data_IF_168452697388
#
_entry.id   IF_168452697388
#
_cell.length_a   1.000
_cell.length_b   1.000
_cell.length_c   1.000
_cell.angle_alpha   90.00
_cell.angle_beta   90.00
_cell.angle_gamma   90.00
#
_symmetry.space_group_name_H-M   'P 1'
#
loop_
_entity.id
_entity.type
_entity.pdbx_description
1 polymer ?
#
# COMPACT_ATOMS: atom_id res chain seq x y z
N UNK A 1 -40.91 -29.80 62.53
CA UNK A 1 -40.59 -28.79 61.62
C UNK A 1 -39.87 -28.80 60.64
N UNK A 2 -41.12 -28.96 59.58
CA UNK A 2 -40.63 -29.58 58.24
C UNK A 2 -40.21 -27.76 57.35
N UNK A 3 -39.64 -28.01 56.52
CA UNK A 3 -38.86 -26.62 55.98
C UNK A 3 -39.77 -26.55 54.62
N UNK A 4 -40.27 -25.37 54.63
CA UNK A 4 -41.09 -24.98 53.43
C UNK A 4 -40.05 -24.33 51.90
N UNK A 5 -40.35 -25.36 51.45
CA UNK A 5 -39.31 -24.54 50.15
C UNK A 5 -40.05 -23.65 49.24
N UNK A 6 -38.71 -22.82 48.91
CA UNK A 6 -39.16 -21.53 47.86
C UNK A 6 -39.16 -21.87 46.75
N UNK A 7 -40.26 -21.43 46.03
CA UNK A 7 -40.52 -21.77 44.62
C UNK A 7 -39.66 -20.93 43.41
N UNK A 8 -38.59 -21.97 43.05
CA UNK A 8 -37.93 -21.41 41.82
C UNK A 8 -38.59 -20.67 40.36
N UNK A 9 -38.23 -19.99 40.59
CA UNK A 9 -39.55 -19.27 39.42
C UNK A 9 -38.42 -19.01 38.18
N UNK A 10 -37.71 -19.39 37.79
CA UNK A 10 -37.19 -19.42 36.01
C UNK A 10 -38.36 -19.64 35.24
N UNK A 11 -38.81 -18.98 34.06
CA UNK A 11 -39.65 -19.16 33.04
C UNK A 11 -39.25 -17.97 31.83
N UNK A 12 -38.43 -18.49 31.40
CA UNK A 12 -38.93 -18.64 29.96
C UNK A 12 -38.98 -17.41 28.95
N UNK A 13 -37.72 -16.83 28.06
CA UNK A 13 -37.87 -16.64 26.50
C UNK A 13 -38.63 -15.83 26.13
N UNK A 14 -38.38 -15.00 25.47
CA UNK A 14 -39.03 -13.94 24.41
C UNK A 14 -37.73 -13.49 23.61
N UNK A 15 -37.28 -13.60 22.70
CA UNK A 15 -37.95 -14.21 21.58
C UNK A 15 -37.94 -12.65 20.59
N UNK A 16 -36.65 -12.17 20.00
CA UNK A 16 -36.31 -11.29 18.84
C UNK A 16 -35.29 -11.69 18.36
N UNK A 17 -35.39 -12.77 17.82
CA UNK A 17 -34.37 -12.72 16.63
C UNK A 17 -34.10 -11.99 15.20
N UNK A 18 -32.65 -11.34 15.28
CA UNK A 18 -32.57 -10.68 13.63
C UNK A 18 -33.20 -9.77 13.10
N UNK A 19 -32.17 -8.68 13.29
CA UNK A 19 -31.83 -7.91 12.42
C UNK A 19 -31.42 -6.38 12.16
N UNK A 20 -29.89 -7.09 13.44
CA UNK A 20 -28.93 -6.13 13.54
C UNK A 20 -28.39 -5.37 12.54
N UNK A 21 -28.75 -4.94 11.17
CA UNK A 21 -28.40 -4.35 9.98
C UNK A 21 -26.79 -4.12 10.80
N UNK A 22 -25.64 -5.29 10.15
CA UNK A 22 -24.25 -4.72 10.11
C UNK A 22 -24.14 -3.55 9.29
N UNK A 23 -24.11 -2.02 10.21
CA UNK A 23 -23.75 -0.88 9.42
C UNK A 23 -22.17 -1.13 9.54
N UNK A 24 -21.80 -2.04 8.95
CA UNK A 24 -20.10 -1.44 8.88
C UNK A 24 -20.10 -0.31 8.79
N UNK A 25 -19.56 0.95 9.80
CA UNK A 25 -18.99 1.98 9.32
C UNK A 25 -17.95 1.60 8.38
N UNK A 26 -18.19 1.66 6.77
CA UNK A 26 -16.66 2.16 6.14
C UNK A 26 -16.75 3.33 6.12
N UNK A 27 -15.42 3.44 7.12
CA UNK A 27 -14.80 4.71 7.39
C UNK A 27 -14.33 5.08 6.13
N UNK A 28 -15.00 5.79 5.12
CA UNK A 28 -15.08 6.57 4.16
C UNK A 28 -14.21 7.40 4.21
N UNK A 29 -12.60 7.47 3.96
CA UNK A 29 -11.77 8.99 4.51
C UNK A 29 -11.65 9.13 2.74
N UNK A 30 -11.96 10.23 2.69
CA UNK A 30 -12.14 10.97 0.72
C UNK A 30 -10.64 10.97 0.61
N UNK A 31 -9.47 10.97 1.73
CA UNK A 31 -8.02 11.27 0.84
C UNK A 31 -7.59 9.71 1.07
N UNK A 32 -8.40 9.24 1.53
CA UNK A 32 -7.87 7.87 0.90
C UNK A 32 -6.70 7.14 2.61
N UNK A 33 -6.99 6.51 3.36
CA UNK A 33 -6.15 5.81 4.32
C UNK A 33 -7.53 5.47 5.51
N UNK A 34 -7.14 4.61 5.75
CA UNK A 34 -7.85 4.24 7.32
C UNK A 34 -7.02 5.08 8.42
N UNK A 35 -7.91 6.35 8.65
CA UNK A 35 -7.62 7.49 9.85
C UNK A 35 -6.53 7.57 9.30
N UNK A 36 -6.37 8.75 8.50
CA UNK A 36 -4.86 9.75 7.89
C UNK A 36 -3.86 9.32 8.32
N UNK A 37 -3.46 7.80 7.91
CA UNK A 37 -2.30 7.28 7.68
C UNK A 37 -2.28 6.50 6.30
N UNK A 38 -1.06 7.26 5.90
CA UNK A 38 -0.40 6.97 4.12
C UNK A 38 0.72 5.99 4.18
N UNK A 39 0.64 4.85 3.56
CA UNK A 39 1.66 3.94 3.23
C UNK A 39 2.08 3.75 1.75
N UNK A 40 3.07 4.09 1.25
CA UNK A 40 3.45 3.76 0.26
C UNK A 40 4.83 3.64 0.05
N UNK A 41 4.62 1.88 -0.81
CA UNK A 41 5.59 1.02 -0.91
C UNK A 41 6.45 1.00 -2.44
N UNK A 42 7.56 0.97 -2.20
CA UNK A 42 8.49 1.00 -4.02
C UNK A 42 8.96 -0.34 -4.15
N UNK A 43 8.38 -0.74 -5.07
CA UNK A 43 9.27 -1.77 -5.79
C UNK A 43 10.14 -1.92 -7.28
N UNK A 44 10.76 -3.04 -7.27
CA UNK A 44 11.69 -2.55 -8.20
C UNK A 44 10.94 -2.35 -9.81
N UNK A 45 9.89 -3.03 -9.77
CA UNK A 45 9.18 -2.33 -10.72
C UNK A 45 7.96 -0.93 -10.76
N UNK A 46 8.26 -0.47 -9.83
CA UNK A 46 7.28 1.01 -9.57
C UNK A 46 8.51 1.42 -8.34
N UNK A 47 9.52 2.58 -8.97
CA UNK A 47 10.40 2.96 -7.82
C UNK A 47 9.28 3.98 -7.58
N UNK A 48 8.93 4.76 -6.55
CA UNK A 48 8.17 5.57 -6.06
C UNK A 48 9.03 7.09 -5.20
N UNK A 49 8.50 8.14 -5.85
CA UNK A 49 9.14 9.42 -5.20
C UNK A 49 7.53 9.94 -4.43
N UNK A 50 7.71 9.84 -3.23
CA UNK A 50 6.31 10.85 -2.82
C UNK A 50 6.44 12.38 -2.48
N UNK A 51 5.62 13.14 -3.40
CA UNK A 51 5.81 14.75 -3.29
C UNK A 51 4.25 15.17 -2.42
N UNK A 52 4.34 16.28 -1.69
CA UNK A 52 3.22 16.98 -0.96
C UNK A 52 3.32 18.13 -1.31
N UNK A 53 2.22 18.72 -1.78
CA UNK A 53 1.87 19.69 -2.66
C UNK A 53 0.59 20.96 -1.52
N UNK A 54 1.02 22.31 -0.95
CA UNK A 54 -0.10 22.60 -0.08
C UNK A 54 -0.75 23.16 -1.44
N UNK A 55 -1.91 22.75 -1.54
CA UNK A 55 -2.76 23.15 -2.31
C UNK A 55 -3.44 25.15 -2.76
N UNK A 56 -3.06 26.06 -1.65
CA UNK A 56 -2.43 27.47 -0.99
C UNK A 56 -1.95 27.95 -2.14
N UNK A 57 -0.73 27.13 -1.91
CA UNK A 57 0.90 28.25 -2.81
C UNK A 57 1.23 27.16 -4.01
N UNK A 58 0.52 26.26 -4.38
CA UNK A 58 1.06 25.26 -5.22
C UNK A 58 2.09 24.49 -5.50
N UNK A 59 3.37 24.85 -4.39
CA UNK A 59 4.53 24.59 -4.22
C UNK A 59 4.64 23.14 -3.42
N UNK A 60 5.89 22.60 -3.92
CA UNK A 60 6.20 21.52 -3.09
C UNK A 60 6.69 21.33 -1.71
N UNK A 61 6.35 20.96 -0.37
CA UNK A 61 6.85 21.61 1.17
C UNK A 61 7.56 20.01 0.95
N UNK A 62 7.01 18.77 0.60
CA UNK A 62 7.78 17.76 1.24
C UNK A 62 8.07 16.94 0.03
N UNK A 63 9.18 16.18 -0.34
CA UNK A 63 9.31 15.37 -1.33
C UNK A 63 10.42 14.23 -0.62
N UNK A 64 9.99 13.03 -1.00
CA UNK A 64 10.61 11.51 -0.60
C UNK A 64 10.81 10.65 -1.35
N UNK A 65 12.04 11.03 -1.67
CA UNK A 65 12.19 9.22 -2.70
C UNK A 65 12.18 8.23 -1.67
N UNK A 66 11.76 7.26 -1.97
CA UNK A 66 11.18 5.47 -1.16
C UNK A 66 12.26 4.60 -2.39
N UNK A 67 13.51 4.39 -1.46
CA UNK A 67 14.30 2.81 -1.92
C UNK A 67 13.54 1.84 -2.44
N UNK A 68 13.74 1.32 -3.19
CA UNK A 68 13.29 -0.08 -3.82
C UNK A 68 13.27 -1.02 -2.87
N UNK A 69 12.37 -2.08 -1.94
CA UNK A 69 12.04 -3.06 -0.94
C UNK A 69 11.58 -1.92 0.26
N UNK A 70 11.78 -0.44 -0.09
CA UNK A 70 11.50 0.09 1.38
C UNK A 70 9.24 0.78 1.12
N UNK A 71 9.12 0.80 2.18
CA UNK A 71 7.99 1.97 2.10
C UNK A 71 8.14 3.02 3.03
N UNK A 72 7.74 4.14 2.62
CA UNK A 72 6.97 5.35 3.20
C UNK A 72 5.84 5.07 4.12
N UNK A 73 5.57 5.67 5.19
CA UNK A 73 4.77 5.70 6.13
C UNK A 73 4.35 6.74 6.76
N UNK A 74 3.62 7.86 6.38
CA UNK A 74 3.23 8.62 7.29
C UNK A 74 1.76 9.22 7.71
N UNK A 75 1.83 9.96 8.44
CA UNK A 75 0.55 10.29 8.81
C UNK A 75 1.14 12.39 9.08
N UNK A 76 -0.94 12.77 9.21
CA UNK A 76 -1.11 14.02 9.56
C UNK A 76 -1.37 14.27 10.83
N UNK A 77 -1.18 14.88 12.09
CA UNK A 77 -1.47 14.95 13.04
C UNK A 77 -2.31 16.76 13.06
N UNK A 78 -3.58 17.10 13.34
CA UNK A 78 -4.11 18.18 13.24
C UNK A 78 -3.35 19.61 13.99
N UNK A 79 -2.53 18.99 14.90
CA UNK A 79 -2.11 19.71 16.53
C UNK A 79 -0.67 19.84 16.11
N UNK A 80 0.21 20.60 16.99
CA UNK A 80 1.64 20.56 17.03
C UNK A 80 2.59 21.37 15.82
N UNK A 81 1.92 21.70 14.82
CA UNK A 81 2.34 23.09 14.13
C UNK A 81 2.72 24.06 14.74
N UNK A 82 3.70 24.66 13.90
CA UNK A 82 4.12 26.29 14.34
C UNK A 82 3.08 27.32 14.61
N UNK A 83 2.30 27.09 13.48
CA UNK A 83 1.59 28.38 12.83
C UNK A 83 -0.10 28.22 12.84
N UNK A 84 -1.01 28.79 13.97
CA UNK A 84 -1.83 28.12 13.63
C UNK A 84 -2.98 28.93 12.33
N UNK A 85 -2.96 29.77 11.25
CA UNK A 85 -3.52 29.83 10.65
C UNK A 85 -2.49 29.25 9.37
N UNK A 86 -1.35 28.90 8.92
CA UNK A 86 -0.40 28.51 7.80
C UNK A 86 -0.39 27.56 7.95
N UNK A 87 0.31 26.25 9.47
CA UNK A 87 0.74 25.02 9.72
C UNK A 87 0.56 24.70 10.56
N UNK A 88 -0.37 24.47 11.44
CA UNK A 88 -1.62 24.05 12.73
C UNK A 88 -1.21 22.45 12.30
N UNK A 89 -1.12 22.27 11.61
CA UNK A 89 -0.71 20.11 11.56
C UNK A 89 0.84 20.39 11.70
N UNK A 90 0.78 18.90 11.83
CA UNK A 90 2.24 18.11 12.24
C UNK A 90 2.20 16.95 11.34
N UNK A 91 3.22 16.55 10.26
CA UNK A 91 3.04 15.86 9.38
C UNK A 91 4.53 14.86 10.31
N UNK A 92 3.99 13.36 10.58
CA UNK A 92 5.17 12.41 11.52
C UNK A 92 5.51 11.50 9.92
N UNK A 93 6.60 11.31 10.23
CA UNK A 93 7.19 9.82 8.84
C UNK A 93 7.58 8.70 9.26
N UNK A 94 8.27 7.85 8.73
CA UNK A 94 9.10 6.81 8.79
C UNK A 94 9.46 6.24 7.39
N UNK A 95 10.39 5.56 7.03
CA UNK A 95 10.77 4.95 6.14
C UNK A 95 11.52 3.50 6.77
N UNK A 96 10.64 2.39 5.96
CA UNK A 96 10.30 0.80 6.88
C UNK A 96 10.65 0.32 5.61
N UNK A 97 11.15 -1.08 6.15
CA UNK A 97 10.80 -2.23 5.52
C UNK A 97 9.76 -2.35 4.27
N UNK A 98 9.39 -2.62 3.15
CA UNK A 98 8.18 -2.73 2.42
C UNK A 98 6.93 -4.02 3.23
N UNK A 99 5.77 -3.75 3.40
CA UNK A 99 5.01 -4.35 4.44
C UNK A 99 4.95 -4.09 5.73
N UNK A 100 5.92 -3.75 6.00
CA UNK A 100 6.06 -3.24 7.89
C UNK A 100 4.70 -1.99 7.97
N UNK A 101 3.95 -2.32 8.57
CA UNK A 101 3.14 -1.43 9.09
C UNK A 101 2.97 -0.84 10.24
N UNK A 102 3.53 -1.46 11.49
CA UNK A 102 3.76 -1.33 12.66
C UNK A 102 4.78 -0.86 13.57
N UNK A 103 5.15 0.37 12.00
CA UNK A 103 6.40 1.16 12.91
C UNK A 103 6.39 2.39 13.21
N UNK A 104 7.29 2.50 14.35
CA UNK A 104 6.88 4.10 14.78
C UNK A 104 7.22 4.77 13.81
N UNK A 105 6.76 6.13 13.88
CA UNK A 105 6.95 7.33 12.59
C UNK A 105 7.82 8.09 13.60
N UNK A 106 9.24 8.39 12.95
CA UNK A 106 10.21 8.39 13.83
C UNK A 106 10.92 9.84 13.80
N UNK A 107 10.51 10.61 12.57
CA UNK A 107 10.54 11.96 12.12
C UNK A 107 9.24 12.46 12.11
N UNK A 108 9.18 13.79 12.49
CA UNK A 108 8.67 15.34 12.38
C UNK A 108 8.95 15.99 11.92
N UNK A 109 7.20 16.93 11.40
CA UNK A 109 8.04 18.57 10.36
C UNK A 109 6.63 19.18 10.70
N UNK A 110 6.69 20.35 10.98
CA UNK A 110 5.34 21.16 11.20
C UNK A 110 4.73 21.50 9.56
N UNK A 111 3.67 21.42 9.14
CA UNK A 111 3.25 20.71 7.87
C UNK A 111 1.55 21.63 8.03
N UNK A 112 1.57 22.38 6.58
CA UNK A 112 0.11 22.63 6.12
C UNK A 112 -1.24 21.65 7.28
N UNK A 113 -2.21 22.03 7.24
CA UNK A 113 -3.10 21.35 7.15
C UNK A 113 -3.41 20.03 6.14
N UNK A 114 -3.69 19.01 6.78
CA UNK A 114 -4.18 17.69 5.39
C UNK A 114 -4.75 18.42 4.46
N UNK A 115 -6.24 18.63 4.75
CA UNK A 115 -7.12 19.07 4.04
C UNK A 115 -6.56 20.53 2.73
N UNK A 116 -5.60 20.88 3.23
CA UNK A 116 -5.19 21.99 2.38
C UNK A 116 -3.31 21.00 1.59
N UNK A 117 -3.49 20.32 1.82
CA UNK A 117 -2.37 18.59 0.98
C UNK A 117 -2.74 18.17 -0.32
N UNK A 118 -1.74 18.12 -1.55
CA UNK A 118 -2.19 17.17 -2.58
C UNK A 118 -1.12 16.24 -2.48
N UNK A 119 -1.30 15.26 -2.23
CA UNK A 119 -0.45 14.21 -2.13
C UNK A 119 -0.09 13.61 -4.14
N UNK A 120 0.73 13.55 -4.43
CA UNK A 120 1.12 13.11 -5.75
C UNK A 120 2.43 11.65 -5.54
N UNK A 121 2.17 10.58 -6.45
CA UNK A 121 3.30 9.56 -6.26
C UNK A 121 4.08 10.14 -7.70
N UNK A 122 5.07 9.97 -8.15
CA UNK A 122 6.05 10.00 -8.95
C UNK A 122 6.57 8.44 -9.38
N UNK A 123 6.20 7.71 -10.41
CA UNK A 123 6.45 6.70 -10.79
C UNK A 123 8.19 6.75 -11.21
N UNK A 124 9.09 5.90 -10.97
CA UNK A 124 10.42 6.65 -11.28
C UNK A 124 10.72 5.23 -12.45
N UNK A 125 11.43 4.88 -13.42
CA UNK A 125 12.01 4.13 -14.22
C UNK A 125 12.17 2.94 -13.05
N UNK A 126 11.99 2.04 -13.96
CA UNK A 126 12.14 0.48 -12.92
C UNK A 126 13.47 -0.14 -12.72
N UNK A 127 13.90 -0.07 -11.44
CA UNK A 127 15.18 -0.46 -11.02
C UNK A 127 15.37 -2.13 -10.36
N UNK A 128 15.70 -3.02 -11.68
CA UNK A 128 15.86 -4.19 -11.58
C UNK A 128 17.44 -4.06 -11.09
N UNK A 129 17.55 -5.47 -10.06
CA UNK A 129 18.84 -5.94 -9.84
C UNK A 129 19.33 -6.61 -11.16
N UNK A 130 20.77 -6.52 -11.13
CA UNK A 130 21.55 -6.83 -11.99
C UNK A 130 20.91 -8.53 -11.93
N UNK A 131 20.67 -8.89 -13.06
CA UNK A 131 20.92 -10.61 -13.26
C UNK A 131 22.68 -11.08 -13.08
N UNK A 132 22.67 -11.74 -12.34
CA UNK A 132 24.06 -12.31 -11.97
C UNK A 132 24.52 -12.82 -12.80
N UNK A 133 25.84 -12.60 -13.68
CA UNK A 133 26.54 -13.11 -14.54
C UNK A 133 26.36 -14.64 -14.98
N UNK A 134 26.40 -15.38 -13.40
CA UNK A 134 26.25 -16.87 -13.67
C UNK A 134 24.43 -17.03 -13.93
N UNK A 135 23.59 -16.39 -13.75
CA UNK A 135 22.17 -16.58 -14.95
C UNK A 135 21.89 -16.00 -15.61
N UNK A 136 22.88 -15.12 -16.26
CA UNK A 136 22.37 -14.41 -17.57
C UNK A 136 22.39 -15.63 -18.88
N UNK A 137 23.33 -16.46 -18.28
CA UNK A 137 23.60 -17.80 -19.55
C UNK A 137 22.63 -18.74 -19.49
N UNK A 138 21.66 -19.36 -18.57
CA UNK A 138 20.60 -20.18 -18.41
C UNK A 138 20.07 -20.39 -19.32
N UNK A 139 20.33 -21.00 -20.23
CA UNK A 139 19.82 -21.97 -21.36
C UNK A 139 18.65 -23.01 -20.90
N UNK A 140 18.72 -23.15 -19.72
CA UNK A 140 17.92 -24.33 -18.73
C UNK A 140 16.61 -24.46 -18.25
N UNK A 141 16.36 -22.87 -18.32
CA UNK A 141 14.83 -22.59 -17.76
C UNK A 141 13.78 -22.98 -18.99
N UNK A 142 13.75 -24.34 -19.56
CA UNK A 142 12.98 -24.43 -20.36
C UNK A 142 11.66 -24.51 -19.41
N UNK A 143 10.48 -23.74 -20.41
CA UNK A 143 9.64 -23.57 -20.04
C UNK A 143 8.74 -25.02 -19.90
N UNK A 144 8.97 -25.56 -18.94
CA UNK A 144 8.47 -27.14 -17.84
C UNK A 144 7.04 -27.02 -18.04
N UNK A 145 6.23 -27.33 -19.26
CA UNK A 145 5.11 -26.96 -19.59
C UNK A 145 4.38 -27.19 -20.94
N UNK A 146 5.40 -26.87 -22.03
CA UNK A 146 4.89 -27.59 -23.39
C UNK A 146 4.92 -28.83 -24.02
N UNK A 147 3.65 -29.58 -23.47
CA UNK A 147 4.00 -31.06 -23.91
C UNK A 147 4.78 -31.28 -25.25
N UNK A 148 5.53 -32.55 -25.14
CA UNK A 148 5.74 -33.18 -26.39
C UNK A 148 4.44 -33.09 -27.56
N UNK A 149 4.83 -32.28 -28.51
CA UNK A 149 3.92 -32.79 -29.39
C UNK A 149 5.30 -32.83 -30.80
N UNK A 150 4.92 -34.53 -31.00
CA UNK A 150 5.98 -35.24 -31.93
C UNK A 150 5.74 -35.00 -33.63
N UNK A 151 6.57 -34.41 -34.06
CA UNK A 151 6.70 -34.72 -36.11
C UNK A 151 7.88 -34.27 -36.46
N UNK A 152 8.76 -35.16 -36.35
CA UNK A 152 9.75 -34.61 -37.74
C UNK A 152 9.18 -34.70 -39.40
N UNK A 153 9.55 -34.10 -40.11
CA UNK A 153 9.57 -33.28 -41.34
C UNK A 153 8.82 -32.10 -42.28
N UNK A 154 9.76 -31.16 -41.13
CA UNK A 154 9.81 -30.43 -43.06
C UNK A 154 11.52 -29.24 -42.98
N UNK A 155 12.21 -29.51 -43.58
CA UNK A 155 13.07 -28.42 -43.98
C UNK A 155 13.13 -27.67 -45.06
N UNK A 156 12.22 -26.30 -45.49
CA UNK A 156 12.63 -26.23 -46.92
C UNK A 156 14.02 -25.33 -46.69
N UNK A 157 14.84 -26.22 -47.43
CA UNK A 157 16.00 -25.03 -48.02
C UNK A 157 15.85 -23.75 -48.58
N UNK A 158 15.90 -22.95 -48.56
CA UNK A 158 15.65 -21.40 -49.42
C UNK A 158 16.24 -20.53 -49.32
N UNK A 159 17.52 -20.30 -49.33
CA UNK A 159 18.69 -19.16 -49.32
C UNK A 159 18.16 -17.85 -50.74
N UNK A 160 17.37 -17.12 -50.25
CA UNK A 160 17.22 -15.97 -51.14
C UNK A 160 17.49 -14.61 -50.39
N UNK A 161 18.58 -13.90 -50.76
CA UNK A 161 19.01 -12.94 -50.20
C UNK A 161 18.08 -11.55 -50.47
N UNK A 162 17.70 -10.24 -49.88
CA UNK A 162 16.97 -9.36 -49.82
C UNK A 162 17.80 -7.76 -49.72
N UNK A 163 18.88 -8.00 -50.14
CA UNK A 163 18.88 -6.44 -49.94
C UNK A 163 19.01 -5.59 -51.52
N UNK A 164 18.09 -5.05 -51.93
CA UNK A 164 17.75 -3.76 -52.52
C UNK A 164 17.40 -2.41 -52.01
#
# INVERSE_FOLDING_TARGET
>A
MAPINLPSRRWILSGALAAALCSVPGCFNPNGGVTGYFAYVSTPTSPKTVVIYDVRSGEPWFVKEVPVGKQLNFRFLSDGGDNPQYSPARLEWAMVEAGNNASQLTNQMTAPPEEACKIKIEIRQPEYHPIPDSERYRQDAVFEGVDKADSEDDIPVGNRNIYD
#
